data_IF_094873630649
#
_entry.id   IF_094873630649
#
_cell.length_a   1.000
_cell.length_b   1.000
_cell.length_c   1.000
_cell.angle_alpha   90.00
_cell.angle_beta   90.00
_cell.angle_gamma   90.00
#
_symmetry.space_group_name_H-M   'P 1'
#
loop_
_entity.id
_entity.type
_entity.pdbx_description
1 polymer ?
#
# COMPACT_ATOMS: atom_id res chain seq x y z
N UNK A 1 -9.19 22.94 -17.37
CA UNK A 1 -9.30 23.46 -18.51
C UNK A 1 -7.74 23.38 -19.03
N UNK A 2 -7.46 22.54 -20.34
CA UNK A 2 -6.39 22.62 -20.98
C UNK A 2 -5.94 23.02 -22.30
N UNK A 3 -5.21 23.46 -22.64
CA UNK A 3 -4.89 23.66 -24.11
C UNK A 3 -3.93 22.70 -24.82
N UNK A 4 -3.23 21.85 -23.97
CA UNK A 4 -1.55 20.97 -24.75
C UNK A 4 -2.16 19.90 -23.87
N UNK A 5 -2.05 18.73 -24.13
CA UNK A 5 -2.38 17.28 -23.70
C UNK A 5 -1.29 17.48 -22.55
N UNK A 6 0.22 17.70 -22.58
CA UNK A 6 0.92 17.77 -21.90
C UNK A 6 0.09 19.00 -20.37
N UNK A 7 -0.08 19.92 -20.68
CA UNK A 7 -0.74 20.80 -19.53
C UNK A 7 -2.13 20.10 -18.94
N UNK A 8 -2.81 19.03 -19.77
CA UNK A 8 -4.36 18.18 -19.24
C UNK A 8 -3.75 17.56 -18.36
N UNK A 9 -2.82 16.29 -18.49
CA UNK A 9 -2.05 15.70 -17.64
C UNK A 9 -1.03 16.43 -16.29
N UNK A 10 -0.62 17.49 -16.69
CA UNK A 10 -0.28 18.28 -15.29
C UNK A 10 -1.41 18.68 -14.41
N UNK A 11 -2.14 19.05 -14.83
CA UNK A 11 -3.48 19.30 -14.17
C UNK A 11 -4.31 17.78 -13.59
N UNK A 12 -3.92 17.10 -14.13
CA UNK A 12 -5.38 15.85 -14.23
C UNK A 12 -4.10 15.12 -12.41
N UNK A 13 -3.03 15.44 -13.16
CA UNK A 13 -2.14 14.79 -11.88
C UNK A 13 -1.79 15.38 -10.14
N UNK A 14 -1.69 16.96 -10.53
CA UNK A 14 -1.83 17.88 -9.35
C UNK A 14 -2.85 18.02 -8.57
N UNK A 15 -4.18 17.72 -9.90
CA UNK A 15 -5.73 18.41 -9.09
C UNK A 15 -6.31 17.20 -8.36
N UNK A 16 -6.34 15.87 -9.09
CA UNK A 16 -7.45 15.12 -9.43
C UNK A 16 -6.43 13.33 -8.62
N UNK A 17 -5.32 13.50 -9.05
CA UNK A 17 -4.45 11.94 -9.26
C UNK A 17 -3.82 12.13 -7.43
N UNK A 18 -2.62 13.39 -7.61
CA UNK A 18 -1.55 13.00 -6.69
C UNK A 18 -1.97 13.47 -5.29
N UNK A 19 -1.28 12.92 -4.24
CA UNK A 19 -1.86 13.65 -3.25
C UNK A 19 -1.08 15.37 -2.93
N UNK A 20 -2.05 16.15 -2.48
CA UNK A 20 -2.02 17.43 -1.97
C UNK A 20 -0.20 17.26 -1.18
N UNK A 21 0.56 18.34 -1.63
CA UNK A 21 2.10 18.42 -0.80
C UNK A 21 1.62 18.42 0.91
N UNK A 22 0.65 19.72 1.28
CA UNK A 22 0.69 19.92 2.62
C UNK A 22 -0.48 19.27 3.09
N UNK A 23 -1.23 18.16 2.55
CA UNK A 23 -2.11 17.37 2.56
C UNK A 23 -1.14 16.26 3.58
N UNK A 24 0.23 15.84 2.97
CA UNK A 24 0.86 14.93 2.77
C UNK A 24 1.81 15.27 4.25
N UNK A 25 1.88 16.15 4.59
CA UNK A 25 2.81 17.13 5.48
C UNK A 25 2.43 16.64 6.80
N UNK A 26 0.83 17.42 6.87
CA UNK A 26 0.22 17.27 8.01
C UNK A 26 -0.06 15.79 8.32
N UNK A 27 -0.14 14.56 7.32
CA UNK A 27 -0.71 13.07 7.71
C UNK A 27 1.02 12.61 8.20
N UNK A 28 2.16 13.27 7.49
CA UNK A 28 2.98 12.47 8.36
C UNK A 28 3.71 13.00 9.87
N UNK A 29 3.35 14.23 10.08
CA UNK A 29 3.47 15.01 11.13
C UNK A 29 2.58 13.98 12.24
N UNK A 30 1.18 13.90 11.70
CA UNK A 30 0.22 13.58 12.18
C UNK A 30 0.10 11.92 12.53
N UNK A 31 1.18 11.10 11.80
CA UNK A 31 1.92 9.67 12.25
C UNK A 31 2.72 9.53 13.67
N UNK A 32 3.86 10.72 13.31
CA UNK A 32 4.64 10.98 13.80
C UNK A 32 4.52 11.28 15.22
N UNK A 33 3.68 12.06 15.62
CA UNK A 33 3.10 12.50 16.59
C UNK A 33 2.08 11.07 17.66
N UNK A 34 1.30 10.18 16.70
CA UNK A 34 0.87 9.17 16.85
C UNK A 34 1.85 7.98 18.03
N UNK A 35 2.83 8.11 16.99
CA UNK A 35 3.54 7.15 17.04
C UNK A 35 4.98 7.33 18.11
N UNK A 36 4.93 8.87 18.52
CA UNK A 36 5.93 9.31 19.78
C UNK A 36 4.35 9.28 20.97
N UNK A 37 3.01 8.94 21.20
CA UNK A 37 1.93 9.03 22.27
C UNK A 37 2.17 7.29 22.21
N UNK A 38 2.11 6.39 21.38
CA UNK A 38 1.76 4.86 21.23
C UNK A 38 3.47 4.45 21.88
N UNK A 39 4.54 5.25 21.96
CA UNK A 39 5.93 4.85 22.70
C UNK A 39 5.29 5.01 23.94
N UNK A 40 4.20 5.51 24.55
CA UNK A 40 4.46 5.52 25.91
C UNK A 40 3.41 4.81 26.49
N UNK A 41 2.74 3.45 25.98
CA UNK A 41 1.90 2.99 26.24
C UNK A 41 2.26 2.31 27.59
N UNK A 42 3.32 1.84 27.43
CA UNK A 42 4.14 0.65 28.46
C UNK A 42 3.68 1.57 29.86
N UNK A 43 4.01 2.81 29.70
CA UNK A 43 4.11 3.58 30.74
C UNK A 43 2.56 3.36 31.67
N UNK A 44 1.68 3.92 30.83
CA UNK A 44 0.52 3.58 31.78
C UNK A 44 -0.36 2.08 31.96
N UNK A 45 0.46 1.44 31.06
CA UNK A 45 -0.20 -0.27 31.44
C UNK A 45 0.78 -0.97 31.34
N UNK A 46 1.21 -1.68 32.52
CA UNK A 46 1.96 -2.41 32.76
C UNK A 46 2.22 -4.00 31.94
N UNK A 47 1.29 -4.27 31.70
CA UNK A 47 0.82 -5.23 30.95
C UNK A 47 0.79 -5.63 29.08
N UNK A 48 0.76 -3.77 28.97
CA UNK A 48 1.11 -3.68 27.38
C UNK A 48 2.54 -4.16 26.72
N UNK A 49 2.49 -4.97 25.70
CA UNK A 49 3.66 -4.94 25.07
C UNK A 49 5.29 -4.36 24.83
N UNK A 50 6.26 -4.91 25.39
CA UNK A 50 7.69 -4.29 25.47
C UNK A 50 7.89 -3.94 24.06
N UNK A 51 7.63 -2.06 23.86
CA UNK A 51 7.81 -1.54 22.36
C UNK A 51 9.42 -2.03 22.03
N UNK A 52 9.22 -2.14 20.85
CA UNK A 52 10.70 -1.93 19.95
C UNK A 52 10.32 -0.93 19.10
N UNK A 53 11.27 0.15 19.33
CA UNK A 53 11.02 1.22 18.30
C UNK A 53 11.80 1.04 16.84
N UNK A 54 12.78 0.48 16.79
CA UNK A 54 13.93 0.37 15.67
C UNK A 54 13.43 -0.32 14.66
N UNK A 55 12.46 -1.16 14.44
CA UNK A 55 11.57 -1.51 13.84
C UNK A 55 10.28 -1.33 13.64
N UNK A 56 9.78 0.61 13.74
CA UNK A 56 8.99 1.04 13.54
C UNK A 56 9.01 1.64 11.95
N UNK A 57 7.81 0.89 11.40
CA UNK A 57 7.95 1.40 9.53
C UNK A 57 6.78 1.48 9.07
N UNK A 58 6.64 2.98 8.30
CA UNK A 58 5.36 2.77 7.41
C UNK A 58 5.66 1.82 6.53
N UNK A 59 4.17 1.12 5.91
CA UNK A 59 4.03 0.24 4.98
C UNK A 59 3.23 0.91 4.02
N UNK A 60 2.77 -0.16 2.71
CA UNK A 60 1.69 0.51 2.13
C UNK A 60 2.07 1.09 1.02
N UNK A 61 0.75 2.02 0.16
CA UNK A 61 1.33 2.66 -0.76
C UNK A 61 1.52 3.74 0.03
N UNK A 62 1.10 4.62 0.64
CA UNK A 62 1.63 5.86 1.25
C UNK A 62 3.20 5.82 1.55
N UNK A 63 4.17 4.40 2.00
CA UNK A 63 5.17 4.50 2.15
C UNK A 63 6.00 4.30 0.94
N UNK A 64 5.21 4.30 0.12
CA UNK A 64 5.72 3.67 -1.17
C UNK A 64 5.69 4.99 -2.34
N UNK A 65 4.81 6.13 -1.81
CA UNK A 65 4.67 6.82 -2.25
C UNK A 65 3.73 6.43 -3.87
N UNK A 66 3.16 6.17 -3.93
CA UNK A 66 1.91 5.34 -4.58
C UNK A 66 0.74 5.33 -3.88
N UNK A 67 0.44 6.14 -3.61
CA UNK A 67 -1.36 6.46 -2.87
C UNK A 67 -1.72 7.85 -3.56
N UNK A 68 -3.19 7.47 -4.38
CA UNK A 68 -3.88 8.34 -4.90
C UNK A 68 -4.90 9.31 -3.82
N UNK A 69 -5.08 10.30 -4.21
CA UNK A 69 -6.02 10.82 -3.99
C UNK A 69 -7.59 9.99 -3.51
N UNK A 70 -8.28 10.14 -2.45
CA UNK A 70 -8.12 10.94 -1.46
C UNK A 70 -6.88 10.14 -0.63
N UNK A 71 -6.28 11.02 0.28
CA UNK A 71 -5.33 10.07 1.29
C UNK A 71 -6.38 9.39 2.21
N UNK A 72 -7.29 8.39 2.78
CA UNK A 72 -7.77 7.29 3.23
C UNK A 72 -6.94 6.67 3.85
N UNK A 73 -5.94 5.94 3.87
CA UNK A 73 -5.24 5.49 4.94
C UNK A 73 -3.92 5.24 5.00
N UNK A 74 -3.25 5.18 5.75
CA UNK A 74 -1.54 5.12 6.15
C UNK A 74 -1.35 4.26 7.21
N UNK A 75 -0.47 3.08 6.45
CA UNK A 75 -0.24 1.84 7.00
C UNK A 75 0.99 2.07 8.01
N UNK A 76 1.13 1.35 9.27
CA UNK A 76 2.32 1.42 10.20
C UNK A 76 2.34 0.41 10.60
N UNK A 77 3.37 -0.13 10.72
CA UNK A 77 4.23 -1.40 11.66
C UNK A 77 4.32 -0.80 12.51
N UNK A 78 4.03 -1.41 14.06
CA UNK A 78 4.52 -0.92 15.04
C UNK A 78 4.77 -1.71 15.88
N UNK A 79 6.44 -1.58 15.94
CA UNK A 79 6.96 -2.76 16.79
C UNK A 79 6.71 -2.81 18.01
N UNK A 80 7.05 -4.52 18.50
CA UNK A 80 6.66 -4.76 19.77
C UNK A 80 8.72 -5.74 19.62
N UNK A 81 8.69 -5.38 21.33
CA UNK A 81 9.79 -6.69 21.47
C UNK A 81 9.13 -7.90 21.64
N UNK A 82 9.81 -9.38 21.14
CA UNK A 82 9.77 -10.74 21.29
C UNK A 82 9.53 -11.42 22.53
N UNK A 83 9.53 -10.08 23.85
CA UNK A 83 9.42 -10.66 24.74
C UNK A 83 9.99 -12.51 25.60
N UNK A 84 11.25 -12.70 25.15
CA UNK A 84 11.40 -13.81 24.93
C UNK A 84 10.91 -15.44 24.38
N UNK A 85 9.75 -15.08 23.49
CA UNK A 85 8.99 -15.77 22.27
C UNK A 85 10.01 -16.51 21.96
N UNK A 86 9.60 -17.52 21.10
CA UNK A 86 9.94 -18.05 19.91
C UNK A 86 9.03 -18.59 18.67
N UNK A 87 9.21 -18.90 17.71
CA UNK A 87 8.07 -18.62 16.23
C UNK A 87 8.85 -20.13 15.91
N UNK A 88 7.80 -20.94 15.39
CA UNK A 88 7.84 -21.78 14.35
C UNK A 88 6.54 -21.74 13.28
N UNK A 89 7.34 -22.42 12.03
CA UNK A 89 6.06 -22.60 10.88
C UNK A 89 5.57 -23.46 10.72
N UNK A 90 4.34 -23.81 10.52
CA UNK A 90 3.63 -24.90 10.10
C UNK A 90 2.56 -24.42 8.97
N UNK A 91 2.22 -25.25 8.38
CA UNK A 91 1.03 -24.88 7.26
C UNK A 91 0.61 -23.32 6.95
N UNK A 92 1.75 -23.02 6.36
CA UNK A 92 1.90 -21.62 5.93
C UNK A 92 1.13 -20.78 7.23
N UNK A 93 1.09 -20.84 8.29
CA UNK A 93 0.71 -20.22 9.29
C UNK A 93 2.16 -20.13 10.55
N UNK A 94 2.46 -18.87 10.87
CA UNK A 94 3.49 -18.61 11.74
C UNK A 94 2.79 -18.72 13.41
N UNK A 95 2.86 -19.77 14.15
CA UNK A 95 2.90 -19.97 15.77
C UNK A 95 3.93 -18.98 16.52
N UNK A 96 3.84 -18.11 17.27
CA UNK A 96 4.70 -17.56 18.40
C UNK A 96 4.19 -18.06 19.61
N UNK A 97 5.46 -18.85 20.23
CA UNK A 97 5.32 -19.53 21.24
C UNK A 97 6.04 -18.83 23.02
N UNK A 98 4.77 -18.57 23.65
CA UNK A 98 5.60 -17.81 24.90
C UNK A 98 6.63 -18.66 25.81
N UNK A 99 7.75 -18.54 26.24
CA UNK A 99 8.32 -19.20 27.13
C UNK A 99 8.20 -19.31 28.73
N UNK A 100 9.36 -19.71 29.20
CA UNK A 100 9.21 -19.60 31.06
C UNK A 100 9.86 -18.14 31.18
N UNK A 101 10.46 -17.44 30.32
CA UNK A 101 10.67 -16.10 30.34
C UNK A 101 10.20 -15.30 30.12
N UNK A 102 8.62 -15.22 29.04
CA UNK A 102 7.91 -14.30 28.65
C UNK A 102 7.52 -13.81 30.12
N UNK A 103 7.56 -12.35 29.98
CA UNK A 103 7.23 -11.72 31.25
C UNK A 103 5.67 -10.67 30.48
N UNK A 104 5.19 -10.51 29.71
CA UNK A 104 4.37 -9.63 29.24
C UNK A 104 3.56 -10.15 28.17
N UNK A 105 4.10 -10.65 27.05
CA UNK A 105 3.20 -11.36 26.22
C UNK A 105 2.51 -12.25 26.27
N UNK A 106 3.25 -13.19 27.81
CA UNK A 106 2.11 -14.02 28.17
C UNK A 106 0.79 -13.89 28.65
N UNK A 107 0.45 -12.92 28.78
CA UNK A 107 -0.96 -12.16 28.82
C UNK A 107 -1.61 -12.39 27.97
N UNK A 108 -1.21 -12.31 26.62
CA UNK A 108 -1.81 -12.49 25.27
C UNK A 108 -2.23 -13.54 24.25
N UNK A 109 -1.89 -14.61 25.23
CA UNK A 109 -2.18 -16.35 24.50
C UNK A 109 -3.72 -16.45 23.81
N UNK A 110 -3.37 -17.70 23.36
CA UNK A 110 -4.65 -18.26 23.16
C UNK A 110 -5.20 -19.11 24.59
N UNK A 111 -6.05 -18.92 24.70
CA UNK A 111 -7.17 -19.62 26.02
C UNK A 111 -6.20 -21.15 26.15
N UNK A 112 -5.65 -21.70 26.90
CA UNK A 112 -5.11 -22.94 26.94
C UNK A 112 -3.88 -23.57 26.40
N UNK A 113 -3.47 -22.77 25.93
CA UNK A 113 -2.01 -22.51 24.94
C UNK A 113 -0.99 -21.91 25.57
N UNK A 114 0.02 -22.11 25.21
CA UNK A 114 1.49 -21.02 25.08
C UNK A 114 1.53 -20.11 23.99
N UNK A 115 0.61 -20.30 22.88
CA UNK A 115 0.76 -19.47 21.27
C UNK A 115 0.09 -17.85 21.69
N UNK A 116 0.91 -16.93 21.16
CA UNK A 116 0.70 -16.03 21.05
C UNK A 116 -1.02 -15.38 20.07
N UNK A 117 -1.83 -14.90 20.91
CA UNK A 117 -3.15 -14.56 20.29
C UNK A 117 -2.63 -13.05 19.63
N UNK A 118 -2.50 -12.86 18.51
CA UNK A 118 -2.42 -11.44 17.55
C UNK A 118 -3.71 -10.59 18.13
N UNK A 119 -4.81 -11.17 18.02
CA UNK A 119 -5.94 -10.70 18.31
C UNK A 119 -5.99 -9.67 19.53
N UNK A 120 -5.52 -10.29 20.47
CA UNK A 120 -5.58 -9.89 21.97
C UNK A 120 -4.69 -8.96 22.09
N UNK A 121 -3.79 -8.88 21.67
CA UNK A 121 -2.65 -7.73 20.79
C UNK A 121 -3.22 -6.55 20.54
N UNK A 122 -4.15 -6.58 19.27
CA UNK A 122 -4.77 -5.91 18.19
C UNK A 122 -5.42 -4.84 19.63
N UNK A 123 -6.17 -5.97 20.21
CA UNK A 123 -7.58 -5.34 21.22
C UNK A 123 -6.51 -4.06 22.46
N UNK A 124 -5.44 -4.57 22.75
CA UNK A 124 -5.00 -3.67 23.77
C UNK A 124 -4.64 -2.31 23.38
N UNK A 125 -4.05 -2.42 21.69
CA UNK A 125 -3.95 -1.40 21.26
C UNK A 125 -4.66 -0.54 21.45
N UNK A 126 -6.10 -1.10 20.72
CA UNK A 126 -7.25 -0.45 20.64
C UNK A 126 -7.89 0.51 22.29
N UNK A 127 -7.81 -0.50 23.16
CA UNK A 127 -8.14 0.07 24.34
C UNK A 127 -7.14 1.24 25.11
N UNK A 128 -5.65 0.96 24.30
CA UNK A 128 -4.72 2.21 24.94
C UNK A 128 -5.02 3.57 24.20
N UNK A 129 -5.07 3.24 22.62
CA UNK A 129 -5.68 4.46 21.54
C UNK A 129 -7.27 5.10 22.12
N UNK A 130 -8.05 4.75 22.64
CA UNK A 130 -9.06 4.91 23.03
C UNK A 130 -9.04 5.98 24.62
N UNK A 131 -7.90 5.52 25.03
CA UNK A 131 -7.80 6.61 26.50
C UNK A 131 -6.03 7.82 26.03
N UNK A 132 -6.27 8.09 25.13
CA UNK A 132 -5.92 9.14 24.43
C UNK A 132 -6.70 10.41 24.41
N UNK A 133 -6.94 11.52 24.91
CA UNK A 133 -8.07 12.56 25.21
C UNK A 133 -8.25 12.92 23.94
N UNK A 134 -7.54 13.56 23.06
CA UNK A 134 -7.27 13.68 21.67
C UNK A 134 -7.83 12.97 20.73
N UNK A 135 -8.70 11.38 21.04
CA UNK A 135 -9.31 10.70 20.34
C UNK A 135 -10.70 9.95 20.69
N UNK A 136 -11.34 10.71 21.67
CA UNK A 136 -12.34 10.49 22.48
C UNK A 136 -13.43 10.70 21.34
N UNK A 137 -13.14 11.29 20.32
CA UNK A 137 -14.51 11.12 19.57
C UNK A 137 -14.10 10.18 18.48
N UNK A 138 -12.63 9.36 18.48
CA UNK A 138 -12.85 8.49 16.92
C UNK A 138 -13.16 7.47 16.91
N UNK A 139 -13.12 6.87 15.59
CA UNK A 139 -13.93 5.59 15.46
C UNK A 139 -12.48 4.32 15.89
N UNK A 140 -11.98 3.74 16.27
CA UNK A 140 -11.25 2.46 17.01
C UNK A 140 -11.48 1.67 16.90
N UNK A 141 -11.09 0.43 16.10
CA UNK A 141 -11.90 -0.91 15.96
C UNK A 141 -10.29 -1.95 14.60
N UNK A 142 -11.29 -2.90 15.35
CA UNK A 142 -10.00 -4.06 15.00
C UNK A 142 -10.60 -4.09 13.44
N UNK A 143 -9.49 -3.94 12.12
CA UNK A 143 -9.70 -4.51 10.84
C UNK A 143 -8.72 -5.03 10.32
N UNK A 144 -8.78 -7.02 10.33
CA UNK A 144 -8.42 -7.69 10.64
C UNK A 144 -6.77 -8.10 10.91
N UNK A 145 -5.80 -7.35 10.44
CA UNK A 145 -3.98 -7.33 10.67
C UNK A 145 -4.15 -6.30 11.32
N UNK A 146 -5.03 -5.26 11.62
CA UNK A 146 -4.69 -3.91 11.89
C UNK A 146 -5.60 -3.40 13.35
N UNK A 147 -5.47 -2.42 14.45
CA UNK A 147 -6.09 -1.74 15.19
C UNK A 147 -6.21 0.02 13.85
N UNK A 148 -7.27 -0.20 13.30
CA UNK A 148 -7.61 0.91 12.87
C UNK A 148 -8.22 2.74 13.92
N UNK A 149 -7.58 3.32 13.46
CA UNK A 149 -7.77 5.10 14.05
C UNK A 149 -8.36 5.72 13.10
N UNK A 150 -9.51 6.00 12.90
CA UNK A 150 -10.23 7.04 12.60
C UNK A 150 -10.48 8.55 12.81
N UNK A 151 -9.77 9.50 12.55
CA UNK A 151 -9.91 10.59 13.53
C UNK A 151 -11.22 11.75 12.73
N UNK A 152 -11.65 12.36 13.69
CA UNK A 152 -12.13 13.47 12.68
C UNK A 152 -12.36 14.81 12.23
N UNK A 153 -10.95 14.73 12.91
CA UNK A 153 -10.12 16.26 12.42
C UNK A 153 -9.56 16.36 10.87
N UNK A 154 -9.26 14.71 10.23
CA UNK A 154 -8.38 14.60 9.06
C UNK A 154 -9.27 13.50 8.68
N UNK A 155 -8.65 13.53 7.07
CA UNK A 155 -9.35 12.69 5.76
C UNK A 155 -9.10 11.45 5.69
N UNK A 156 -7.96 10.68 6.71
CA UNK A 156 -6.73 9.71 6.71
C UNK A 156 -7.24 8.62 7.83
N UNK A 157 -7.23 7.83 8.01
CA UNK A 157 -7.22 6.76 9.04
C UNK A 157 -5.90 6.02 9.29
N UNK A 158 -5.47 6.12 10.31
CA UNK A 158 -4.18 4.91 10.78
C UNK A 158 -4.54 3.60 10.88
N UNK A 159 -3.92 2.57 9.95
CA UNK A 159 -3.99 1.18 10.26
C UNK A 159 -2.70 0.74 11.02
N UNK A 160 -2.52 0.73 12.08
CA UNK A 160 -1.69 0.24 13.22
C UNK A 160 -1.73 -1.55 13.24
N UNK A 161 -0.46 -1.95 12.60
CA UNK A 161 -0.04 -3.56 12.69
C UNK A 161 0.92 -3.74 13.70
N UNK A 162 0.39 -4.13 14.71
CA UNK A 162 1.80 -4.62 15.62
C UNK A 162 2.83 -5.21 15.08
N UNK A 163 3.81 -5.61 15.45
CA UNK A 163 4.56 -6.41 14.49
C UNK A 163 6.04 -6.69 15.18
N UNK A 164 6.28 -7.71 14.93
CA UNK A 164 7.50 -8.36 15.75
C UNK A 164 8.80 -7.79 14.33
N UNK A 165 9.95 -8.68 14.92
CA UNK A 165 10.76 -8.83 13.98
C UNK A 165 11.67 -9.98 14.09
N UNK A 166 11.94 -11.29 13.24
CA UNK A 166 12.21 -12.40 13.69
C UNK A 166 14.03 -12.64 13.74
N UNK A 167 14.81 -13.00 14.78
CA UNK A 167 16.37 -13.06 14.53
C UNK A 167 16.36 -13.78 12.78
N UNK A 168 17.91 -13.08 12.30
CA UNK A 168 18.29 -13.82 11.12
C UNK A 168 18.40 -15.00 11.32
N UNK A 169 17.75 -15.52 9.54
CA UNK A 169 17.89 -17.26 9.63
C UNK A 169 19.13 -17.51 9.14
N UNK A 170 19.14 -18.42 8.47
CA UNK A 170 20.52 -18.46 8.15
C UNK A 170 21.11 -18.38 7.41
N UNK A 171 20.57 -17.27 6.32
CA UNK A 171 20.73 -16.49 5.17
C UNK A 171 21.37 -15.40 5.84
N UNK A 172 21.03 -14.79 6.74
CA UNK A 172 21.33 -13.58 7.59
C UNK A 172 19.65 -12.51 7.25
N UNK A 173 18.82 -13.25 6.65
CA UNK A 173 17.53 -12.35 6.35
C UNK A 173 16.80 -12.73 7.72
N UNK A 174 16.19 -11.30 8.06
CA UNK A 174 15.23 -11.54 8.62
C UNK A 174 13.43 -10.85 8.40
N UNK A 175 12.39 -10.99 9.31
CA UNK A 175 10.87 -11.16 8.08
C UNK A 175 10.41 -10.11 9.39
N UNK A 176 9.41 -9.82 8.98
CA UNK A 176 8.51 -9.05 10.46
C UNK A 176 7.27 -9.74 10.58
N UNK A 177 7.04 -10.23 11.09
CA UNK A 177 5.47 -11.35 11.89
C UNK A 177 4.63 -10.12 12.31
N UNK A 178 3.59 -10.10 11.36
CA UNK A 178 2.47 -9.61 11.54
C UNK A 178 1.15 -9.98 11.76
N UNK A 179 -0.16 -10.03 12.72
CA UNK A 179 -1.24 -10.64 12.71
C UNK A 179 -1.69 -11.56 10.99
N UNK A 180 -2.22 -12.50 11.00
CA UNK A 180 -3.39 -12.96 10.26
C UNK A 180 -4.58 -12.85 9.93
N UNK A 181 -4.71 -11.48 11.10
CA UNK A 181 -6.18 -11.32 11.10
C UNK A 181 -7.14 -12.86 11.54
N UNK A 182 -6.32 -13.75 11.76
CA UNK A 182 -7.85 -15.00 12.50
C UNK A 182 -6.57 -15.76 13.94
N UNK A 183 -6.08 -14.58 14.74
CA UNK A 183 -5.38 -15.10 15.74
C UNK A 183 -4.05 -15.54 15.86
N UNK A 184 -3.13 -15.94 14.33
CA UNK A 184 -1.87 -16.17 14.27
C UNK A 184 -1.31 -14.99 13.41
N UNK A 185 -0.26 -15.39 13.21
CA UNK A 185 0.85 -14.37 12.58
C UNK A 185 1.39 -14.97 10.91
N UNK A 186 1.70 -13.94 10.24
CA UNK A 186 2.33 -14.22 9.26
C UNK A 186 3.60 -13.30 8.97
N UNK A 187 4.45 -14.14 7.59
CA UNK A 187 5.62 -13.32 7.48
C UNK A 187 5.23 -11.82 6.89
N UNK A 188 6.02 -11.03 6.42
CA UNK A 188 6.09 -9.80 5.83
C UNK A 188 7.56 -9.14 5.51
N UNK A 189 7.83 -8.62 4.42
CA UNK A 189 9.14 -7.72 4.56
C UNK A 189 8.74 -6.20 3.86
N UNK A 190 8.04 -5.18 4.61
CA UNK A 190 7.70 -4.33 3.72
C UNK A 190 8.94 -3.43 3.24
N UNK A 191 10.64 -3.59 3.59
CA UNK A 191 11.50 -3.23 3.68
C UNK A 191 11.99 -3.32 1.93
N UNK A 192 11.82 -4.61 1.68
CA UNK A 192 12.09 -4.60 -0.03
C UNK A 192 10.82 -4.15 -0.62
N UNK A 193 9.85 -4.48 -0.21
CA UNK A 193 8.37 -3.70 -1.57
C UNK A 193 9.00 -1.87 -1.59
N UNK A 194 9.24 -1.35 -0.30
CA UNK A 194 9.69 -0.19 -0.38
C UNK A 194 10.81 0.31 -1.55
N UNK A 195 12.18 -0.94 -0.81
CA UNK A 195 13.35 -0.59 -1.45
C UNK A 195 13.43 -1.15 -3.05
N UNK A 196 12.61 -1.63 -3.25
CA UNK A 196 12.24 -2.10 -5.01
C UNK A 196 11.94 -0.94 -5.64
N UNK A 197 10.53 -0.14 -5.04
CA UNK A 197 10.08 0.80 -5.58
C UNK A 197 11.05 2.32 -5.72
N UNK A 198 11.65 2.35 -4.84
CA UNK A 198 12.73 3.62 -4.76
C UNK A 198 14.18 3.51 -6.12
N UNK A 199 14.23 2.22 -5.53
CA UNK A 199 15.55 1.74 -6.71
C UNK A 199 14.81 1.45 -8.33
N UNK A 200 13.83 1.38 -8.71
CA UNK A 200 13.35 1.04 -9.76
C UNK A 200 13.02 2.84 -10.27
N UNK A 201 12.13 3.83 -9.18
CA UNK A 201 12.55 5.09 -9.51
C UNK A 201 12.83 5.76 -9.33
N UNK A 202 14.34 5.69 -8.96
CA UNK A 202 15.42 6.29 -9.07
C UNK A 202 16.41 6.09 -10.87
N UNK A 203 16.33 4.85 -11.02
CA UNK A 203 16.59 4.34 -12.10
C UNK A 203 16.03 5.41 -13.22
N UNK A 204 14.84 4.89 -12.99
CA UNK A 204 14.09 5.95 -13.98
C UNK A 204 13.65 7.26 -13.86
N UNK A 205 14.22 7.89 -13.71
CA UNK A 205 14.53 9.60 -13.55
C UNK A 205 13.40 9.96 -12.57
N UNK A 206 12.69 9.53 -11.67
CA UNK A 206 11.58 9.91 -10.64
C UNK A 206 10.15 9.92 -11.49
N UNK A 207 10.07 8.84 -12.68
CA UNK A 207 8.67 9.23 -13.53
C UNK A 207 7.94 8.33 -13.28
N UNK A 208 8.79 7.22 -13.23
CA UNK A 208 7.80 5.78 -12.80
C UNK A 208 6.40 5.98 -11.80
N UNK A 209 6.36 6.68 -10.63
CA UNK A 209 5.70 6.94 -9.57
C UNK A 209 4.48 7.64 -10.39
N UNK A 210 4.68 8.60 -11.28
CA UNK A 210 3.85 9.63 -11.74
C UNK A 210 2.67 8.39 -12.59
N UNK A 211 3.64 7.31 -13.49
CA UNK A 211 2.43 6.68 -14.30
C UNK A 211 1.69 5.56 -13.43
N UNK A 212 2.26 4.81 -12.25
CA UNK A 212 1.89 4.11 -11.41
C UNK A 212 0.85 4.69 -10.74
N UNK A 213 0.66 5.86 -10.15
CA UNK A 213 -0.56 6.57 -9.60
C UNK A 213 -1.57 7.04 -10.59
N UNK A 214 -1.37 7.73 -12.18
CA UNK A 214 -2.15 7.77 -12.76
C UNK A 214 -3.22 6.28 -13.49
N UNK A 215 -1.98 5.33 -13.80
CA UNK A 215 -2.71 3.86 -13.99
C UNK A 215 -3.70 3.34 -12.70
N UNK A 216 -3.02 3.61 -11.46
CA UNK A 216 -4.03 3.24 -10.18
C UNK A 216 -5.54 4.49 -10.45
N UNK A 217 -5.24 5.64 -10.76
CA UNK A 217 -6.62 6.08 -10.95
C UNK A 217 -7.20 5.57 -11.95
N UNK A 218 -7.01 5.52 -12.90
CA UNK A 218 -7.87 4.93 -14.11
C UNK A 218 -8.33 3.03 -14.11
N UNK A 219 -7.56 2.84 -13.08
CA UNK A 219 -7.98 0.88 -12.52
C UNK A 219 -8.67 1.19 -11.75
N UNK A 220 -9.02 2.39 -10.34
CA UNK A 220 -9.98 2.75 -9.32
C UNK A 220 -11.48 2.75 -10.04
N UNK A 221 -11.67 2.88 -11.44
CA UNK A 221 -12.84 4.18 -12.26
C UNK A 221 -13.83 2.64 -12.12
N UNK A 222 -14.82 2.69 -12.40
CA UNK A 222 -16.14 1.45 -12.54
C UNK A 222 -16.25 0.72 -13.61
N UNK A 223 -15.16 0.62 -14.19
CA UNK A 223 -15.23 0.37 -15.83
C UNK A 223 -14.48 -0.55 -16.18
N UNK A 224 -14.50 -1.59 -14.72
CA UNK A 224 -14.11 -3.36 -14.95
C UNK A 224 -13.96 -3.71 -13.46
N UNK A 225 -13.65 -5.37 -13.09
CA UNK A 225 -13.29 -5.56 -11.80
C UNK A 225 -12.09 -5.12 -11.67
N UNK A 226 -11.95 -4.67 -10.03
CA UNK A 226 -11.16 -4.09 -9.78
C UNK A 226 -9.54 -5.33 -9.19
N UNK A 227 -8.26 -4.50 -9.64
CA UNK A 227 -7.32 -4.90 -8.46
C UNK A 227 -7.06 -4.68 -7.79
N UNK A 228 -6.68 -6.23 -6.36
CA UNK A 228 -5.96 -5.11 -5.29
C UNK A 228 -4.76 -3.73 -5.90
N UNK A 229 -4.75 -2.98 -5.04
CA UNK A 229 -3.69 -1.95 -5.53
C UNK A 229 -1.97 -2.36 -5.22
N UNK A 230 -2.07 -3.73 -4.45
CA UNK A 230 -0.57 -4.39 -4.56
C UNK A 230 -0.25 -4.98 -5.86
N UNK A 231 -1.68 -6.10 -6.09
CA UNK A 231 -1.17 -6.60 -7.60
C UNK A 231 -0.58 -5.47 -8.72
N UNK A 232 -1.98 -4.40 -8.85
CA UNK A 232 -1.74 -3.70 -9.85
C UNK A 232 0.09 -3.01 -9.31
N UNK A 233 0.31 -2.52 -8.58
CA UNK A 233 1.67 -1.99 -8.03
C UNK A 233 2.86 -3.21 -8.97
N UNK A 234 2.74 -4.32 -8.09
CA UNK A 234 3.54 -5.15 -8.29
C UNK A 234 3.72 -5.67 -10.03
N UNK A 235 2.64 -5.54 -10.78
CA UNK A 235 2.55 -5.80 -12.63
C UNK A 235 3.75 -4.71 -12.96
N UNK A 236 2.94 -3.35 -12.64
CA UNK A 236 3.85 -2.30 -12.80
C UNK A 236 5.74 -2.19 -12.74
N UNK A 237 5.53 -2.66 -11.35
CA UNK A 237 7.23 -2.99 -11.23
C UNK A 237 8.07 -3.83 -12.03
N UNK A 238 7.37 -4.62 -12.40
CA UNK A 238 7.57 -5.85 -13.37
C UNK A 238 8.05 -5.54 -14.48
N UNK A 239 6.86 -4.75 -15.20
CA UNK A 239 6.97 -3.90 -16.43
C UNK A 239 8.24 -2.98 -16.35
N UNK A 240 8.20 -2.52 -15.63
CA UNK A 240 9.46 -0.87 -15.13
C UNK A 240 11.08 -1.69 -15.06
N UNK A 241 11.00 -2.65 -14.35
CA UNK A 241 12.04 -3.43 -14.35
C UNK A 241 12.90 -3.60 -15.14
N UNK A 242 12.10 -4.51 -16.19
CA UNK A 242 13.02 -4.20 -17.89
C UNK A 242 13.14 -2.95 -18.67
N UNK A 243 12.68 -1.92 -18.02
CA UNK A 243 12.62 -0.60 -18.46
C UNK A 243 14.39 -0.18 -18.55
N UNK A 244 14.65 0.62 -19.60
CA UNK A 244 15.88 1.77 -19.24
C UNK A 244 15.95 3.09 -18.90
N UNK A 245 14.48 3.45 -19.29
CA UNK A 245 14.08 4.71 -18.86
C UNK A 245 12.61 4.79 -19.05
N UNK A 246 12.18 6.06 -18.21
CA UNK A 246 10.64 6.19 -18.01
C UNK A 246 10.96 7.63 -18.54
N UNK A 247 9.81 8.03 -19.21
CA UNK A 247 9.36 9.58 -19.66
C UNK A 247 8.76 10.50 -18.68
N UNK A 248 8.83 12.13 -18.97
CA UNK A 248 8.54 12.74 -17.96
C UNK A 248 6.82 12.85 -18.25
N UNK A 249 6.60 12.47 -19.41
CA UNK A 249 5.30 13.04 -20.07
C UNK A 249 4.47 11.39 -19.93
N UNK A 250 3.83 11.25 -19.05
CA UNK A 250 2.62 10.32 -18.71
C UNK A 250 1.99 9.44 -19.55
N UNK A 251 1.21 10.17 -20.93
CA UNK A 251 1.13 10.05 -21.82
C UNK A 251 1.58 8.62 -22.77
N UNK A 252 2.84 9.14 -22.95
CA UNK A 252 4.09 8.47 -23.58
C UNK A 252 4.32 7.06 -23.39
N UNK A 253 3.70 6.53 -21.85
CA UNK A 253 3.86 5.20 -21.09
C UNK A 253 2.96 4.59 -21.26
N UNK A 254 1.77 5.56 -21.46
CA UNK A 254 0.32 4.79 -21.01
C UNK A 254 -0.28 3.53 -21.85
N UNK A 255 0.43 3.85 -23.44
CA UNK A 255 0.02 2.93 -24.31
C UNK A 255 0.64 1.63 -23.90
N UNK A 256 2.01 1.68 -24.14
CA UNK A 256 2.98 0.34 -23.94
C UNK A 256 2.16 -0.51 -22.17
N UNK A 257 2.21 0.53 -21.69
CA UNK A 257 1.35 -0.31 -19.77
C UNK A 257 0.40 -0.74 -20.01
N UNK A 258 -1.00 -0.36 -20.76
CA UNK A 258 -1.67 -0.66 -20.83
C UNK A 258 -2.07 -2.58 -21.72
N UNK A 259 -0.81 -2.01 -22.78
CA UNK A 259 -1.01 -3.39 -23.78
C UNK A 259 0.16 -4.12 -22.52
N UNK A 260 0.81 -4.25 -21.78
CA UNK A 260 1.70 -5.15 -20.90
C UNK A 260 0.63 -5.56 -20.15
N UNK A 261 -0.39 -4.85 -19.45
CA UNK A 261 -1.36 -5.11 -18.48
C UNK A 261 -2.58 -6.17 -18.84
N UNK A 262 -2.87 -5.86 -20.27
CA UNK A 262 -3.27 -6.71 -21.06
C UNK A 262 -3.48 -8.00 -21.53
N UNK A 263 -1.86 -8.28 -21.02
CA UNK A 263 -1.32 -9.76 -21.19
C UNK A 263 -1.06 -10.20 -20.18
N UNK A 264 -0.43 -9.79 -19.30
CA UNK A 264 0.35 -10.16 -18.06
C UNK A 264 -0.47 -10.45 -17.10
N UNK A 265 -1.90 -9.95 -17.06
CA UNK A 265 -3.02 -9.91 -16.13
C UNK A 265 -3.11 -11.97 -16.32
N UNK A 266 -2.90 -12.58 -17.22
CA UNK A 266 -3.31 -13.97 -17.37
C UNK A 266 -2.19 -14.51 -16.38
N UNK A 267 -1.19 -14.20 -16.10
CA UNK A 267 0.19 -14.82 -15.53
C UNK A 267 0.01 -14.86 -13.97
N UNK A 268 0.82 -16.02 -13.57
CA UNK A 268 0.99 -15.67 -11.94
C UNK A 268 1.74 -14.58 -12.02
N UNK A 269 1.63 -13.29 -10.53
CA UNK A 269 2.18 -12.14 -10.09
C UNK A 269 3.16 -12.88 -9.19
N UNK A 270 4.08 -13.04 -8.88
CA UNK A 270 4.44 -13.34 -7.70
C UNK A 270 5.35 -11.96 -6.89
N UNK A 271 5.21 -11.52 -5.58
CA UNK A 271 5.36 -10.35 -4.86
C UNK A 271 7.41 -11.00 -4.54
N UNK A 272 7.53 -9.35 -4.64
CA UNK A 272 8.83 -8.78 -4.69
C UNK A 272 9.66 -9.65 -3.33
N UNK A 273 9.07 -9.82 -2.20
CA UNK A 273 9.76 -10.22 -1.06
C UNK A 273 9.89 -11.81 -0.99
N UNK A 274 9.30 -12.40 -2.14
CA UNK A 274 9.45 -13.74 -1.86
C UNK A 274 9.09 -14.47 -0.60
N UNK A 275 7.67 -13.73 -0.47
CA UNK A 275 6.51 -14.62 0.69
C UNK A 275 5.84 -15.20 0.36
N UNK A 276 4.82 -14.17 -0.40
CA UNK A 276 3.41 -14.54 -0.69
C UNK A 276 3.22 -15.88 -1.46
N UNK A 277 4.17 -15.40 -2.72
CA UNK A 277 3.68 -16.31 -3.56
C UNK A 277 3.04 -15.93 -5.09
N UNK A 278 2.06 -16.35 -5.67
CA UNK A 278 1.48 -16.02 -6.54
C UNK A 278 0.22 -14.89 -6.04
N UNK A 279 0.27 -13.82 -6.28
CA UNK A 279 -0.51 -12.76 -5.49
C UNK A 279 -1.54 -12.21 -6.65
N UNK A 280 -1.75 -12.98 -7.46
CA UNK A 280 -2.63 -12.82 -8.76
C UNK A 280 -3.77 -13.36 -7.78
N UNK A 281 -4.82 -13.69 -7.77
CA UNK A 281 -5.75 -14.30 -7.06
C UNK A 281 -7.61 -14.22 -8.16
N UNK A 282 -7.05 -13.43 -9.03
CA UNK A 282 -8.77 -12.63 -9.65
C UNK A 282 -9.03 -13.93 -10.13
N UNK A 283 -10.44 -13.81 -10.64
CA UNK A 283 -11.08 -15.14 -11.52
C UNK A 283 -11.02 -14.44 -12.75
N UNK A 284 -10.61 -15.64 -13.43
CA UNK A 284 -10.52 -15.67 -15.15
C UNK A 284 -11.20 -14.98 -15.59
N UNK A 285 -12.89 -14.92 -15.29
CA UNK A 285 -13.92 -14.01 -16.04
C UNK A 285 -13.29 -12.60 -15.33
N UNK A 286 -12.25 -12.42 -14.26
CA UNK A 286 -11.74 -10.87 -14.06
C UNK A 286 -11.03 -10.26 -14.70
N UNK A 287 -9.91 -11.40 -14.33
CA UNK A 287 -9.02 -11.35 -15.42
C UNK A 287 -9.36 -10.76 -17.53
N UNK A 288 -10.10 -11.38 -17.70
CA UNK A 288 -10.33 -11.16 -18.91
C UNK A 288 -11.39 -9.93 -19.28
N UNK A 289 -12.13 -9.65 -18.24
CA UNK A 289 -12.52 -8.27 -18.21
C UNK A 289 -11.64 -7.01 -18.19
N UNK A 290 -10.78 -7.31 -17.44
CA UNK A 290 -9.42 -6.26 -16.93
C UNK A 290 -8.84 -6.36 -18.66
N UNK A 291 -8.07 -7.40 -18.88
CA UNK A 291 -7.42 -7.41 -19.96
C UNK A 291 -7.93 -6.89 -21.19
N UNK A 292 -9.60 -7.16 -21.83
CA UNK A 292 -10.41 -6.16 -22.47
C UNK A 292 -10.32 -4.71 -21.95
N UNK A 293 -10.72 -4.38 -20.94
CA UNK A 293 -10.41 -3.30 -21.03
C UNK A 293 -8.96 -2.65 -20.95
N UNK A 294 -8.17 -3.13 -21.11
CA UNK A 294 -6.56 -2.40 -21.18
C UNK A 294 -6.78 -2.55 -22.37
N UNK A 295 -6.89 -3.53 -23.20
CA UNK A 295 -6.95 -3.25 -24.69
C UNK A 295 -7.65 -1.88 -25.13
N UNK A 296 -9.27 -2.25 -25.14
CA UNK A 296 -10.15 -1.05 -25.54
C UNK A 296 -8.95 0.49 -25.23
N UNK A 297 -8.95 0.82 -24.36
CA UNK A 297 -8.27 2.03 -23.90
C UNK A 297 -6.76 2.14 -24.44
N UNK A 298 -5.83 1.13 -24.33
CA UNK A 298 -5.10 0.99 -25.45
C UNK A 298 -5.19 2.12 -26.79
N UNK A 299 -6.31 1.29 -27.49
CA UNK A 299 -6.54 1.76 -28.68
C UNK A 299 -6.83 3.43 -28.45
N UNK A 300 -7.69 3.65 -27.86
CA UNK A 300 -8.06 4.65 -27.07
C UNK A 300 -6.94 5.70 -27.01
N UNK A 301 -5.79 5.07 -26.23
CA UNK A 301 -4.52 6.10 -25.71
C UNK A 301 -3.84 6.58 -27.05
N UNK A 302 -3.63 5.18 -28.11
CA UNK A 302 -2.82 5.62 -29.50
C UNK A 302 -3.78 6.25 -30.20
N UNK A 303 -4.75 6.00 -30.29
CA UNK A 303 -5.42 7.60 -30.79
C UNK A 303 -5.14 8.94 -30.34
N UNK A 304 -5.35 9.20 -29.28
CA UNK A 304 -5.17 9.89 -28.44
C UNK A 304 -3.56 10.59 -28.60
N UNK A 305 -2.56 10.02 -29.25
CA UNK A 305 -1.00 10.25 -29.14
C UNK A 305 -0.97 10.34 -30.84
N UNK A 306 -1.90 9.76 -31.58
CA UNK A 306 -1.77 10.83 -32.85
C UNK A 306 -2.08 11.35 -33.28
N UNK A 307 -3.51 12.48 -33.03
CA UNK A 307 -3.50 13.56 -33.11
C UNK A 307 -3.10 14.40 -31.95
N UNK A 308 -2.76 14.06 -31.20
CA UNK A 308 -1.09 15.20 -30.53
C UNK A 308 -0.14 15.24 -31.58
N UNK A 309 0.37 13.79 -31.97
CA UNK A 309 1.44 14.28 -32.93
C UNK A 309 1.02 15.10 -34.38
N UNK A 310 -0.12 15.32 -34.65
CA UNK A 310 -0.44 15.68 -35.81
C UNK A 310 -0.99 17.45 -35.19
N UNK A 311 -0.58 17.85 -34.42
CA UNK A 311 -0.60 19.21 -33.18
C UNK A 311 -2.58 19.14 -32.71
N UNK A 312 -3.11 18.33 -33.07
CA UNK A 312 -4.44 17.84 -32.44
C UNK A 312 -4.93 18.02 -30.85
N UNK A 313 -4.61 18.31 -29.94
CA UNK A 313 -4.61 19.16 -28.95
C UNK A 313 -6.30 18.76 -28.47
N UNK A 314 -6.97 19.34 -29.02
CA UNK A 314 -8.59 19.00 -28.99
C UNK A 314 -9.11 17.32 -28.88
N UNK A 315 -8.48 17.34 -29.86
CA UNK A 315 -9.29 15.89 -30.19
C UNK A 315 -8.18 14.81 -29.47
N UNK A 316 -7.19 15.12 -28.84
CA UNK A 316 -6.53 14.31 -28.49
C UNK A 316 -6.74 14.36 -26.95
N UNK A 317 -7.15 15.26 -25.98
CA UNK A 317 -7.56 15.87 -24.77
C UNK A 317 -8.91 15.06 -24.87
N UNK A 318 -9.63 15.33 -25.85
CA UNK A 318 -11.04 14.46 -25.48
C UNK A 318 -11.21 12.80 -25.94
N UNK A 319 -10.02 12.72 -26.43
CA UNK A 319 -9.62 11.02 -26.35
C UNK A 319 -9.09 10.58 -25.08
N UNK A 320 -7.92 11.33 -24.43
CA UNK A 320 -7.65 10.95 -22.89
C UNK A 320 -8.71 10.99 -22.35
N UNK A 321 -9.96 12.10 -21.75
CA UNK A 321 -11.26 11.74 -21.19
C UNK A 321 -11.93 10.69 -21.55
N UNK A 322 -11.89 9.95 -22.45
CA UNK A 322 -12.61 8.53 -23.06
C UNK A 322 -11.97 7.75 -21.94
N UNK A 323 -10.41 7.28 -21.69
CA UNK A 323 -9.65 6.85 -20.84
C UNK A 323 -10.09 7.35 -19.42
N UNK A 324 -9.83 8.36 -18.76
CA UNK A 324 -10.10 8.64 -17.49
C UNK A 324 -10.91 8.91 -16.99
N UNK A 325 -11.98 9.61 -17.56
CA UNK A 325 -13.10 10.10 -17.68
C UNK A 325 -13.26 11.38 -17.47
N UNK A 326 -14.43 11.89 -16.87
CA UNK A 326 -14.56 13.39 -17.01
C UNK A 326 -14.20 14.12 -16.19
N UNK A 327 -13.49 13.43 -15.19
CA UNK A 327 -12.45 14.45 -13.90
C UNK A 327 -10.93 14.42 -14.83
N UNK A 328 -10.82 13.68 -16.09
CA UNK A 328 -9.58 14.43 -16.92
C UNK A 328 -10.24 15.66 -17.85
N UNK A 329 -9.41 16.65 -17.42
CA UNK A 329 -9.52 17.85 -17.77
C UNK A 329 -9.89 18.23 -19.26
N UNK A 330 -11.60 18.94 -19.49
CA UNK A 330 -11.53 19.29 -20.64
C UNK A 330 -10.57 20.24 -21.90
N UNK A 331 -10.58 20.37 -23.11
CA UNK A 331 -10.09 21.20 -23.94
C UNK A 331 -10.59 22.55 -23.80
N UNK A 332 -9.44 23.98 -23.67
CA UNK A 332 -10.91 25.01 -23.32
C UNK A 332 -9.47 26.27 -22.50
#
# INVERSE_FOLDING_TARGET
MALTVTAAFNEFQRNIVNLDSSQTDRARASRDWLLGRMNTFPNNDVYFPIIYPDIHTGFGSFARRTKIRPLDDIDLMFGLDGDDCVYSESDGKIIITAREGTVRLKYYKHDGTNFINSRKIINSFISSLNQIPQYDKADVKRNQEAATLKLKSYDWNFDIVPAFITTPDSFGKTYYLIPDGNGHWKKTDPRIDKQKVTDLNVKLSGNMLNVIRVIKYWQKRPTMPSMSSYLLETMLLNYFNGRSECYQWVDLEIVNVLGYLASAIFSPVYDHKGIQGNINNLSDDDKLKISIRCYLDQGKATEARNYESQNNHRASINKWQDVFGVNFPSYG
#
